data_IF_514593139019
#
_entry.id   IF_514593139019
#
_cell.length_a   1.000
_cell.length_b   1.000
_cell.length_c   1.000
_cell.angle_alpha   90.00
_cell.angle_beta   90.00
_cell.angle_gamma   90.00
#
_symmetry.space_group_name_H-M   'P 1'
#
loop_
_entity.id
_entity.type
_entity.pdbx_description
1 polymer ?
#
# COMPACT_ATOMS: atom_id res chain seq x y z
N UNK A 1 44.71 65.00 57.41
CA UNK A 1 45.45 63.56 57.00
C UNK A 1 43.99 62.91 56.33
N UNK A 2 43.88 63.13 54.94
CA UNK A 2 42.97 62.10 54.74
C UNK A 2 43.43 61.16 52.98
N UNK A 3 43.85 60.15 53.35
CA UNK A 3 43.80 58.96 52.60
C UNK A 3 43.10 58.36 51.59
N UNK A 4 43.38 59.09 50.29
CA UNK A 4 42.78 58.80 48.99
C UNK A 4 43.34 57.24 48.62
N UNK A 5 41.81 56.08 48.55
CA UNK A 5 41.75 54.88 48.04
C UNK A 5 41.60 54.95 46.78
N UNK A 6 42.20 54.39 45.88
CA UNK A 6 42.38 54.15 44.41
C UNK A 6 41.77 52.91 44.25
N UNK A 7 40.32 52.71 43.95
CA UNK A 7 39.97 51.54 43.28
C UNK A 7 40.26 51.05 42.07
N UNK A 8 41.19 50.11 41.55
CA UNK A 8 41.31 50.15 39.77
C UNK A 8 40.21 48.96 39.76
N UNK A 9 39.53 49.53 38.39
CA UNK A 9 38.44 48.59 37.74
C UNK A 9 39.14 47.54 37.27
N UNK A 10 39.12 45.99 37.28
CA UNK A 10 39.79 45.09 36.47
C UNK A 10 38.78 44.88 35.42
N UNK A 11 38.80 45.09 34.39
CA UNK A 11 37.89 44.29 33.17
C UNK A 11 37.88 42.89 33.08
N UNK A 12 37.19 42.05 33.67
CA UNK A 12 36.99 40.47 33.00
C UNK A 12 36.18 40.57 31.51
N UNK A 13 37.32 40.03 30.74
CA UNK A 13 36.71 39.85 29.25
C UNK A 13 36.10 38.79 29.53
N UNK A 14 34.96 38.05 29.52
CA UNK A 14 34.06 36.92 29.36
C UNK A 14 34.33 36.26 27.86
N UNK A 15 34.97 35.59 27.45
CA UNK A 15 35.24 34.69 26.33
C UNK A 15 33.93 33.38 26.45
N UNK A 16 33.12 33.93 25.49
CA UNK A 16 31.58 33.13 25.10
C UNK A 16 32.23 31.97 24.23
N UNK A 17 32.67 30.89 24.81
CA UNK A 17 32.85 29.63 23.69
C UNK A 17 31.44 29.25 23.32
N UNK A 18 31.28 29.62 22.01
CA UNK A 18 29.81 28.93 21.57
C UNK A 18 29.99 27.76 21.11
N UNK A 19 29.37 26.58 21.82
CA UNK A 19 29.39 25.36 21.66
C UNK A 19 28.43 25.06 20.61
N UNK A 20 29.02 24.97 19.05
CA UNK A 20 28.00 24.57 18.36
C UNK A 20 27.81 23.06 18.12
N UNK A 21 26.37 22.92 18.40
CA UNK A 21 26.40 21.06 18.86
C UNK A 21 25.97 20.90 17.43
N UNK A 22 26.73 20.49 16.92
CA UNK A 22 26.66 19.70 15.41
C UNK A 22 25.83 18.29 16.03
N UNK A 23 24.05 18.47 15.36
CA UNK A 23 23.37 17.17 15.58
C UNK A 23 23.72 16.33 14.30
N UNK A 24 24.55 15.38 14.37
CA UNK A 24 24.79 14.31 13.10
C UNK A 24 23.60 14.13 13.52
N UNK A 25 22.50 14.39 12.57
CA UNK A 25 21.22 13.74 12.19
C UNK A 25 21.22 12.29 11.30
N UNK A 26 21.85 11.72 12.23
CA UNK A 26 21.87 9.93 11.53
C UNK A 26 20.75 9.64 10.46
N UNK A 27 20.84 9.68 9.64
CA UNK A 27 19.89 8.83 8.23
C UNK A 27 19.51 7.71 8.68
N UNK A 28 18.68 6.98 9.72
CA UNK A 28 18.19 5.71 9.53
C UNK A 28 17.35 5.63 8.04
N UNK A 29 18.22 4.69 7.24
CA UNK A 29 17.85 4.61 5.68
C UNK A 29 16.88 3.12 6.68
N UNK A 30 15.79 3.79 6.19
CA UNK A 30 14.43 3.22 6.65
C UNK A 30 14.24 2.18 5.65
N UNK A 31 14.57 0.60 6.37
CA UNK A 31 13.89 -0.08 5.83
C UNK A 31 12.94 -0.51 5.10
N UNK A 32 12.86 -0.03 3.42
CA UNK A 32 11.72 -0.71 2.43
C UNK A 32 10.73 -1.37 3.36
N UNK A 33 9.57 -1.32 3.36
CA UNK A 33 8.64 -2.03 3.77
C UNK A 33 8.52 -2.97 2.64
N UNK A 34 8.28 -4.18 3.12
CA UNK A 34 7.42 -5.29 1.69
C UNK A 34 6.26 -5.39 1.10
N UNK A 35 5.68 -4.65 2.14
CA UNK A 35 3.99 -3.84 1.69
C UNK A 35 3.58 -2.50 1.40
N UNK A 36 3.17 -2.18 0.63
CA UNK A 36 2.89 -0.80 -0.06
C UNK A 36 1.91 0.05 1.56
N UNK A 37 0.80 -1.02 1.66
CA UNK A 37 0.29 -0.69 2.92
C UNK A 37 1.26 -0.61 4.63
N UNK A 38 2.29 -0.84 4.73
CA UNK A 38 2.92 -0.69 5.58
C UNK A 38 4.03 0.76 5.45
N UNK A 39 3.58 0.85 4.23
CA UNK A 39 4.53 2.53 4.29
C UNK A 39 3.75 3.78 4.60
N UNK A 40 4.25 4.73 5.19
CA UNK A 40 3.63 5.82 5.72
C UNK A 40 2.58 6.63 4.92
N UNK A 41 2.94 6.29 3.61
CA UNK A 41 1.89 7.68 2.69
C UNK A 41 1.83 6.20 1.00
N UNK A 42 0.88 5.57 1.24
CA UNK A 42 0.76 4.83 0.51
C UNK A 42 0.04 5.15 -0.67
N UNK A 43 -0.58 6.08 -0.81
CA UNK A 43 -1.37 6.96 -1.94
C UNK A 43 -0.32 7.40 -2.93
N UNK A 44 0.87 8.02 -2.10
CA UNK A 44 2.46 8.11 -2.87
C UNK A 44 2.79 7.65 -3.98
N UNK A 45 2.42 5.95 -3.83
CA UNK A 45 2.98 5.09 -4.68
C UNK A 45 2.01 4.76 -5.66
N UNK A 46 0.87 5.70 -6.02
CA UNK A 46 0.29 5.52 -7.08
C UNK A 46 0.73 6.14 -8.15
N UNK A 47 1.17 5.75 -9.72
CA UNK A 47 1.28 6.11 -10.60
C UNK A 47 0.39 5.87 -12.05
N UNK A 48 0.71 6.41 -12.68
CA UNK A 48 -0.61 6.36 -14.01
C UNK A 48 -0.21 5.33 -14.44
N UNK A 49 1.22 4.24 -14.37
CA UNK A 49 1.64 2.73 -14.00
C UNK A 49 0.77 2.01 -13.69
N UNK A 50 0.51 2.20 -12.68
CA UNK A 50 -0.16 1.43 -11.48
C UNK A 50 -1.53 1.70 -10.87
N UNK A 51 -2.06 2.16 -11.26
CA UNK A 51 -3.50 2.96 -11.40
C UNK A 51 -3.98 1.93 -12.64
N UNK A 52 -5.50 1.48 -12.02
CA UNK A 52 -6.42 0.57 -12.88
C UNK A 52 -7.91 1.23 -12.89
N UNK A 53 -8.38 0.91 -14.51
CA UNK A 53 -9.68 1.83 -14.48
C UNK A 53 -9.90 3.28 -14.34
N UNK A 54 -10.96 3.77 -14.80
CA UNK A 54 -10.70 5.13 -14.26
C UNK A 54 -12.88 5.23 -14.22
N UNK A 55 -13.42 6.49 -14.20
CA UNK A 55 -14.62 6.75 -13.85
C UNK A 55 -15.63 6.58 -15.48
N UNK A 56 -14.72 6.20 -16.32
CA UNK A 56 -15.99 5.23 -17.29
C UNK A 56 -15.28 3.62 -17.84
N UNK A 57 -13.95 3.37 -17.17
CA UNK A 57 -13.57 2.26 -17.58
C UNK A 57 -13.25 1.54 -16.50
N UNK A 58 -13.78 -0.03 -16.18
CA UNK A 58 -14.12 -0.24 -15.08
C UNK A 58 -12.27 -1.25 -14.73
N UNK A 59 -12.04 -1.46 -13.59
CA UNK A 59 -10.53 -1.83 -13.37
C UNK A 59 -10.78 -3.77 -13.51
N UNK A 60 -10.43 -4.19 -14.40
CA UNK A 60 -10.63 -5.37 -14.84
C UNK A 60 -9.30 -6.05 -13.19
N UNK A 61 -9.61 -7.60 -12.30
CA UNK A 61 -8.92 -8.30 -11.40
C UNK A 61 -9.10 -9.87 -12.22
N UNK A 62 -7.69 -10.04 -12.73
CA UNK A 62 -8.07 -11.52 -13.01
C UNK A 62 -7.17 -12.55 -12.15
N UNK A 63 -7.93 -13.51 -11.73
CA UNK A 63 -7.41 -14.25 -10.36
C UNK A 63 -7.42 -15.46 -10.87
N UNK A 64 -6.39 -16.45 -11.16
CA UNK A 64 -5.98 -17.97 -11.77
C UNK A 64 -5.18 -18.75 -11.16
N UNK A 65 -5.61 -20.02 -11.33
CA UNK A 65 -4.60 -21.16 -10.63
C UNK A 65 -3.16 -20.81 -11.72
N UNK A 66 -2.26 -21.45 -11.12
CA UNK A 66 -0.85 -20.91 -11.48
C UNK A 66 -0.20 -22.26 -10.58
N UNK A 67 0.05 -23.55 -11.39
CA UNK A 67 0.44 -24.55 -10.72
C UNK A 67 -0.19 -24.90 -9.03
N UNK A 68 0.57 -25.25 -8.23
CA UNK A 68 0.10 -24.95 -6.70
C UNK A 68 -0.54 -24.40 -6.40
N UNK A 69 -0.49 -22.85 -6.92
CA UNK A 69 -0.96 -21.53 -6.26
C UNK A 69 -2.06 -20.56 -7.34
N UNK A 70 -2.75 -19.38 -6.43
CA UNK A 70 -3.58 -18.66 -7.30
C UNK A 70 -2.81 -17.70 -7.20
N UNK A 71 -2.47 -16.61 -8.53
CA UNK A 71 -2.14 -15.53 -8.97
C UNK A 71 -3.01 -14.17 -9.41
N UNK A 72 -3.13 -13.15 -8.62
CA UNK A 72 -4.16 -11.67 -8.94
C UNK A 72 -3.16 -11.28 -10.11
N UNK A 73 -4.00 -10.51 -10.86
CA UNK A 73 -3.20 -9.79 -12.27
C UNK A 73 -4.44 -8.53 -12.38
N UNK A 74 -3.97 -7.34 -11.99
CA UNK A 74 -4.75 -6.37 -12.43
C UNK A 74 -5.32 -5.52 -13.68
N UNK A 75 -5.61 -5.15 -14.18
CA UNK A 75 -6.15 -5.07 -15.61
C UNK A 75 -5.00 -3.62 -16.41
N UNK A 76 -3.97 -3.78 -16.14
CA UNK A 76 -3.24 -2.56 -16.44
C UNK A 76 -2.12 -3.19 -17.19
N UNK A 77 -1.56 -2.55 -18.45
CA UNK A 77 -0.62 -2.40 -19.27
C UNK A 77 0.88 -3.44 -18.11
N UNK A 78 1.36 -4.32 -18.77
CA UNK A 78 2.04 -5.16 -18.49
C UNK A 78 2.21 -5.05 -16.74
N UNK A 79 1.07 -5.51 -16.53
CA UNK A 79 1.35 -5.89 -14.99
C UNK A 79 1.85 -7.21 -14.18
N UNK A 80 2.07 -7.76 -13.27
CA UNK A 80 3.16 -9.18 -13.19
C UNK A 80 1.82 -9.37 -12.31
N UNK A 81 1.93 -10.41 -11.99
CA UNK A 81 1.12 -11.49 -11.03
C UNK A 81 1.24 -10.55 -9.64
N UNK A 82 0.43 -10.82 -8.70
CA UNK A 82 0.75 -10.11 -7.56
C UNK A 82 0.77 -8.56 -7.28
N UNK A 83 1.13 -8.25 -7.95
CA UNK A 83 1.34 -6.56 -8.33
C UNK A 83 0.32 -5.81 -7.16
N UNK A 84 0.88 -4.16 -6.60
CA UNK A 84 -0.06 -3.74 -6.09
C UNK A 84 -0.33 -3.00 -7.01
N UNK A 85 -1.88 -2.37 -6.61
CA UNK A 85 -2.72 -1.50 -7.81
C UNK A 85 -2.94 -0.39 -7.06
N UNK A 86 -3.41 0.13 -7.60
CA UNK A 86 -4.45 1.93 -7.57
C UNK A 86 -5.50 1.96 -8.30
N UNK A 87 -6.90 2.61 -7.77
CA UNK A 87 -8.00 2.74 -8.15
C UNK A 87 -8.54 4.19 -7.45
N UNK A 88 -9.57 4.97 -8.43
CA UNK A 88 -10.02 6.41 -7.46
C UNK A 88 -11.06 5.78 -7.42
N UNK A 89 -11.47 6.20 -5.94
CA UNK A 89 -12.77 6.13 -5.64
C UNK A 89 -13.90 6.56 -6.50
N UNK A 90 -14.65 5.34 -6.39
CA UNK A 90 -15.95 5.39 -7.48
C UNK A 90 -15.70 4.64 -8.56
N UNK A 91 -14.63 4.24 -8.79
CA UNK A 91 -13.97 3.49 -10.21
C UNK A 91 -15.08 1.83 -9.67
N UNK A 92 -15.28 1.41 -10.88
CA UNK A 92 -15.99 0.33 -11.02
C UNK A 92 -14.55 -0.89 -10.48
N UNK A 93 -14.70 -2.08 -10.02
CA UNK A 93 -13.67 -3.10 -10.08
C UNK A 93 -14.39 -4.23 -10.25
N UNK A 94 -13.59 -5.29 -11.30
CA UNK A 94 -15.00 -6.10 -12.35
C UNK A 94 -13.66 -7.30 -11.55
N UNK A 95 -13.69 -8.36 -10.38
CA UNK A 95 -13.36 -9.37 -10.26
C UNK A 95 -13.62 -10.49 -11.21
N UNK A 96 -12.51 -11.07 -11.64
CA UNK A 96 -13.08 -12.63 -12.97
C UNK A 96 -11.66 -13.63 -12.60
N UNK A 97 -11.93 -14.30 -13.72
CA UNK A 97 -11.00 -15.55 -13.65
C UNK A 97 -10.97 -15.82 -15.27
N UNK A 98 -9.82 -15.72 -15.95
CA UNK A 98 -10.05 -15.96 -17.19
C UNK A 98 -9.65 -17.71 -17.34
N UNK A 99 -9.57 -18.77 -16.59
CA UNK A 99 -8.87 -19.85 -16.48
C UNK A 99 -10.54 -20.56 -16.53
N UNK A 100 -10.83 -21.04 -17.75
CA UNK A 100 -12.14 -22.02 -17.31
C UNK A 100 -12.51 -22.88 -16.28
N UNK A 101 -13.46 -23.80 -16.12
CA UNK A 101 -13.91 -24.27 -14.90
C UNK A 101 -13.22 -23.92 -13.71
N UNK A 102 -12.83 -22.48 -13.24
CA UNK A 102 -12.16 -22.43 -12.09
C UNK A 102 -13.17 -20.96 -11.49
N UNK A 103 -13.15 -21.43 -10.15
CA UNK A 103 -13.91 -19.90 -9.42
C UNK A 103 -12.88 -19.68 -8.91
N UNK A 104 -12.88 -18.53 -7.98
CA UNK A 104 -12.63 -17.81 -7.02
C UNK A 104 -13.13 -16.75 -6.01
N UNK A 105 -12.04 -16.63 -4.74
CA UNK A 105 -12.41 -15.70 -3.95
C UNK A 105 -11.21 -15.16 -3.60
N UNK A 106 -11.79 -13.53 -3.36
CA UNK A 106 -10.88 -12.43 -2.83
C UNK A 106 -11.64 -12.23 -1.54
N UNK A 107 -10.66 -12.33 -0.58
CA UNK A 107 -10.90 -11.40 1.17
C UNK A 107 -10.16 -10.63 1.33
N UNK A 108 -11.02 -9.27 2.25
CA UNK A 108 -10.28 -8.37 2.45
C UNK A 108 -10.31 -8.16 4.11
N UNK A 109 -11.24 -9.26 4.48
CA UNK A 109 -11.33 -9.98 6.36
C UNK A 109 -12.37 -8.17 6.47
N UNK A 110 -11.79 -7.87 7.61
CA UNK A 110 -12.98 -7.06 8.51
C UNK A 110 -12.84 -5.56 8.10
N UNK A 111 -11.85 -5.37 7.21
CA UNK A 111 -11.79 -4.20 6.71
C UNK A 111 -12.02 -3.82 4.94
N UNK A 112 -12.94 -4.64 4.75
CA UNK A 112 -13.26 -4.45 3.33
C UNK A 112 -13.80 -3.54 2.83
N UNK A 113 -13.03 -2.52 1.37
CA UNK A 113 -13.77 -1.38 1.11
C UNK A 113 -14.86 -1.68 -0.21
N UNK A 114 -15.08 -2.71 0.02
CA UNK A 114 -16.35 -3.51 -0.73
C UNK A 114 -17.54 -3.92 -0.24
N UNK A 115 -17.27 -3.27 1.06
CA UNK A 115 -18.88 -4.27 2.29
C UNK A 115 -20.25 -3.57 1.23
N UNK A 116 -21.44 -4.98 1.39
CA UNK A 116 -20.99 -5.91 2.11
C UNK A 116 -20.75 -7.12 1.64
N UNK A 117 -20.13 -7.06 0.14
CA UNK A 117 -19.67 -8.03 -0.40
C UNK A 117 -17.96 -8.31 -0.16
N UNK A 118 -17.68 -8.86 1.04
CA UNK A 118 -16.60 -9.59 1.57
C UNK A 118 -17.20 -11.18 2.27
N UNK A 119 -16.32 -12.06 1.87
CA UNK A 119 -16.10 -12.72 0.64
C UNK A 119 -16.12 -12.55 -0.74
N UNK A 120 -16.04 -11.85 -1.70
CA UNK A 120 -15.87 -11.79 -3.25
C UNK A 120 -16.10 -12.98 -3.67
N UNK A 121 -16.91 -13.75 -4.45
CA UNK A 121 -16.70 -15.32 -4.65
C UNK A 121 -17.55 -15.28 -6.36
N UNK A 122 -16.57 -15.68 -6.96
CA UNK A 122 -16.97 -15.69 -8.59
C UNK A 122 -16.41 -16.75 -9.19
N UNK A 123 -16.50 -17.16 -10.81
CA UNK A 123 -15.86 -18.13 -11.46
C UNK A 123 -16.05 -17.63 -12.93
N UNK A 124 -15.43 -18.58 -13.89
CA UNK A 124 -15.45 -18.49 -14.83
C UNK A 124 -16.80 -18.15 -15.62
N UNK A 125 -17.66 -18.33 -15.03
CA UNK A 125 -19.06 -17.40 -16.05
C UNK A 125 -19.94 -16.86 -15.38
N UNK A 126 -18.90 -16.64 -14.01
CA UNK A 126 -19.54 -15.27 -13.22
C UNK A 126 -18.49 -14.14 -12.06
N UNK A 127 -18.39 -13.35 -13.70
CA UNK A 127 -17.41 -12.15 -12.60
C UNK A 127 -18.46 -11.43 -11.99
N UNK A 128 -17.42 -10.87 -10.69
CA UNK A 128 -18.14 -9.80 -9.75
C UNK A 128 -17.88 -8.16 -9.78
N UNK A 129 -18.83 -7.66 -9.52
CA UNK A 129 -18.34 -6.43 -9.82
C UNK A 129 -19.11 -5.61 -8.79
N UNK A 130 -17.93 -4.86 -8.07
CA UNK A 130 -18.10 -3.75 -7.08
C UNK A 130 -17.62 -2.68 -7.21
N UNK A 131 -17.65 -1.55 -6.09
CA UNK A 131 -17.21 -0.27 -6.65
C UNK A 131 -16.52 -0.34 -5.55
N UNK A 132 -15.49 0.55 -5.95
CA UNK A 132 -14.21 0.91 -4.84
C UNK A 132 -14.85 2.68 -4.23
N UNK A 133 -15.74 2.27 -2.92
CA UNK A 133 -16.02 3.29 -2.26
C UNK A 133 -15.19 3.98 -0.74
N UNK A 134 -14.27 3.86 -0.32
CA UNK A 134 -13.81 3.88 0.66
C UNK A 134 -12.27 3.87 0.66
N UNK A 135 -11.59 5.59 0.48
CA UNK A 135 -10.21 5.47 0.23
C UNK A 135 -9.26 4.69 1.21
N UNK A 136 -8.47 4.54 1.22
CA UNK A 136 -7.27 3.33 2.06
C UNK A 136 -6.21 2.66 1.58
N UNK A 137 -5.40 1.67 2.33
CA UNK A 137 -5.01 0.80 1.51
C UNK A 137 -4.88 -0.25 2.24
N UNK A 138 -5.45 -1.48 1.34
CA UNK A 138 -6.18 -2.89 1.90
C UNK A 138 -4.97 -4.25 1.20
N UNK A 139 -4.67 -4.88 2.18
CA UNK A 139 -4.26 -5.98 2.08
C UNK A 139 -5.08 -7.39 1.87
N UNK A 140 -5.21 -7.95 0.69
CA UNK A 140 -6.44 -9.07 0.56
C UNK A 140 -5.45 -10.20 0.64
N UNK A 141 -6.70 -11.31 0.86
CA UNK A 141 -6.42 -12.70 0.15
C UNK A 141 -6.97 -13.11 -1.38
N UNK A 142 -6.32 -13.82 -2.21
CA UNK A 142 -6.78 -14.39 -3.06
C UNK A 142 -6.43 -15.84 -3.61
N UNK A 143 -7.65 -16.56 -4.05
CA UNK A 143 -7.60 -17.87 -4.18
C UNK A 143 -8.50 -18.84 -5.44
N UNK A 144 -7.70 -19.35 -5.73
CA UNK A 144 -8.91 -20.38 -6.84
C UNK A 144 -8.98 -21.50 -6.66
N UNK A 145 -10.13 -22.01 -7.09
CA UNK A 145 -11.22 -23.04 -6.66
C UNK A 145 -10.60 -24.09 -8.38
N UNK A 146 -10.32 -25.11 -8.00
CA UNK A 146 -10.38 -26.02 -9.16
C UNK A 146 -10.15 -27.87 -8.74
N UNK A 147 -11.33 -28.06 -9.75
CA UNK A 147 -11.37 -29.59 -9.27
C UNK A 147 -11.56 -30.48 -7.97
N UNK A 148 -12.57 -29.72 -7.31
CA UNK A 148 -12.21 -29.42 -5.66
C UNK A 148 -11.45 -28.97 -4.71
N UNK A 149 -10.63 -28.49 -5.24
CA UNK A 149 -9.10 -28.05 -4.37
C UNK A 149 -9.36 -26.44 -4.87
N UNK A 150 -8.90 -25.82 -3.46
CA UNK A 150 -8.33 -24.62 -3.36
C UNK A 150 -6.52 -23.98 -3.20
N UNK A 151 -6.83 -23.25 -3.99
CA UNK A 151 -5.11 -22.67 -4.51
C UNK A 151 -5.13 -21.21 -4.34
N UNK A 152 -4.26 -21.19 -2.56
CA UNK A 152 -3.79 -20.04 -1.98
C UNK A 152 -2.80 -19.13 -3.16
N UNK A 153 -2.68 -17.89 -2.85
CA UNK A 153 -1.38 -17.31 -2.82
C UNK A 153 -0.01 -17.74 -2.62
N UNK A 154 0.63 -17.42 -3.38
CA UNK A 154 2.29 -18.51 -3.19
C UNK A 154 2.86 -17.21 -2.48
N UNK A 155 3.68 -18.36 -1.35
CA UNK A 155 4.30 -17.61 -0.16
C UNK A 155 3.96 -16.96 0.52
N UNK A 156 2.59 -16.76 1.28
CA UNK A 156 1.84 -16.01 2.15
C UNK A 156 2.21 -14.22 1.59
N UNK A 157 2.51 -14.51 0.47
CA UNK A 157 2.13 -13.02 -0.14
C UNK A 157 0.82 -12.29 -0.56
N UNK A 158 0.74 -11.10 0.31
CA UNK A 158 -0.99 -10.42 -0.33
C UNK A 158 -1.07 -9.83 -1.15
N UNK A 159 -1.29 -9.52 -2.46
CA UNK A 159 -1.89 -8.24 -3.02
C UNK A 159 -2.59 -7.31 -2.17
N UNK A 160 -2.12 -6.05 -2.66
CA UNK A 160 -2.61 -4.72 -2.12
C UNK A 160 -3.15 -4.12 -3.14
N UNK A 161 -4.01 -3.27 -2.38
CA UNK A 161 -5.53 -2.05 -3.76
C UNK A 161 -4.91 -0.63 -2.73
N UNK A 162 -4.72 0.22 -3.17
CA UNK A 162 -4.82 1.36 -3.02
C UNK A 162 -5.84 2.19 -3.43
N UNK A 163 -7.05 2.69 -2.82
CA UNK A 163 -8.35 3.35 -3.10
C UNK A 163 -7.60 4.95 -2.67
N UNK A 164 -7.74 5.31 -4.10
CA UNK A 164 -7.53 7.00 -4.14
C UNK A 164 -8.47 7.47 -3.93
N UNK A 165 -8.43 8.94 -3.43
CA UNK A 165 -9.90 9.89 -2.74
C UNK A 165 -10.47 10.32 -4.25
#
# INVERSE_FOLDING_TARGET
MKMKRHYGISSASIALAGIVLLVSGSAQAQKKSKYVCDEAQPASMCTAANTCGSASAPCTVDITKSGSSSNVKPGIPNAKNNQFFCVKSGTTVVFMTSNKNTGFMVSFGTDSPFDPDDPIIGGANKQITVKASTPGCYKYDAGAFYSGATYGMSGGSKPELVILP
#
